data_IF_321343320104
#
_entry.id   IF_321343320104
#
_cell.length_a   1.000
_cell.length_b   1.000
_cell.length_c   1.000
_cell.angle_alpha   90.00
_cell.angle_beta   90.00
_cell.angle_gamma   90.00
#
_symmetry.space_group_name_H-M   'P 1'
#
loop_
_entity.id
_entity.type
_entity.pdbx_description
1 polymer ?
#
# COMPACT_ATOMS: atom_id res chain seq x y z
N UNK A 1 9.83 12.82 -1.30
CA UNK A 1 9.44 12.22 -0.19
C UNK A 1 9.28 10.79 -0.52
N UNK A 2 10.16 9.89 -0.70
CA UNK A 2 9.99 8.76 -1.19
C UNK A 2 10.02 7.61 -0.01
N UNK A 3 8.84 6.84 -0.12
CA UNK A 3 8.62 5.55 0.95
C UNK A 3 9.94 4.44 0.66
N UNK A 4 9.86 3.55 1.63
CA UNK A 4 11.07 2.32 1.01
C UNK A 4 10.30 1.64 0.37
N UNK A 5 11.02 1.31 -0.58
CA UNK A 5 10.34 -0.02 -0.95
C UNK A 5 10.01 -1.38 -0.31
N UNK A 6 10.75 -1.43 1.07
CA UNK A 6 10.14 -2.13 2.30
C UNK A 6 9.10 -1.79 2.59
N UNK A 7 8.90 -0.74 3.01
CA UNK A 7 7.87 -0.31 3.87
C UNK A 7 6.25 -0.23 2.77
N UNK A 8 6.97 0.36 1.37
CA UNK A 8 5.87 0.54 0.77
C UNK A 8 4.91 -1.36 0.36
N UNK A 9 5.74 -2.60 0.45
CA UNK A 9 5.37 -3.62 0.36
C UNK A 9 4.35 -4.07 1.68
N UNK A 10 5.04 -3.92 3.11
CA UNK A 10 4.33 -3.78 4.43
C UNK A 10 2.68 -2.63 4.27
N UNK A 11 2.95 -1.43 3.40
CA UNK A 11 1.30 -0.55 3.45
C UNK A 11 0.53 -1.31 2.63
N UNK A 12 1.12 -2.13 1.18
CA UNK A 12 0.41 -2.85 0.46
C UNK A 12 -0.20 -3.88 1.24
N UNK A 13 0.43 -4.58 2.11
CA UNK A 13 -0.18 -6.03 2.59
C UNK A 13 -1.40 -5.30 4.27
N UNK A 14 -1.14 -4.25 4.96
CA UNK A 14 -1.74 -3.94 5.69
C UNK A 14 -3.07 -3.44 5.11
N UNK A 15 -3.47 -3.03 3.90
CA UNK A 15 -4.42 -2.06 3.61
C UNK A 15 -4.88 -2.87 2.56
N UNK A 16 -4.29 -3.86 2.39
CA UNK A 16 -5.13 -5.02 0.84
C UNK A 16 -6.37 -5.42 1.64
N UNK A 17 -7.25 -5.43 0.46
CA UNK A 17 -8.88 -5.52 0.70
C UNK A 17 -9.49 -6.93 0.69
N UNK A 18 -8.22 -7.83 -0.60
CA UNK A 18 -8.06 -9.10 -0.96
C UNK A 18 -6.63 -9.49 -1.73
N UNK A 19 -6.56 -10.49 -1.86
CA UNK A 19 -5.26 -10.91 -2.02
C UNK A 19 -4.60 -10.30 -3.55
N UNK A 20 -3.58 -9.90 -3.30
CA UNK A 20 -2.73 -9.24 -4.64
C UNK A 20 -3.06 -8.03 -5.13
N UNK A 21 -4.13 -7.50 -4.17
CA UNK A 21 -4.97 -5.83 -4.32
C UNK A 21 -3.86 -5.11 -3.89
N UNK A 22 -3.17 -4.37 -5.17
CA UNK A 22 -2.12 -3.30 -5.47
C UNK A 22 -2.89 -1.53 -5.65
N UNK A 23 -4.07 -1.89 -6.36
CA UNK A 23 -4.56 -0.20 -6.76
C UNK A 23 -5.76 0.16 -6.61
N UNK A 24 -5.91 -0.54 -5.29
CA UNK A 24 -7.50 -0.09 -4.37
C UNK A 24 -7.47 1.39 -4.08
N UNK A 25 -8.38 1.89 -3.88
CA UNK A 25 -8.05 3.37 -3.49
C UNK A 25 -7.63 2.99 -1.95
N UNK A 26 -8.18 2.39 -1.30
CA UNK A 26 -7.37 2.55 0.14
C UNK A 26 -5.66 2.51 0.68
N UNK A 27 -5.27 1.10 -0.31
CA UNK A 27 -3.25 1.37 -0.64
C UNK A 27 -3.22 2.17 -1.35
N UNK A 28 -4.06 3.14 -1.88
CA UNK A 28 -3.20 3.99 -2.46
C UNK A 28 -3.29 5.55 -1.86
N UNK A 29 -3.98 5.49 -0.89
CA UNK A 29 -4.45 6.93 -0.17
C UNK A 29 -2.96 6.20 1.40
N UNK A 30 -3.09 5.25 1.79
CA UNK A 30 -1.69 4.46 2.64
C UNK A 30 -0.92 5.04 1.91
N UNK A 31 -0.19 4.84 0.48
CA UNK A 31 1.30 5.35 0.12
C UNK A 31 1.46 6.77 0.22
N UNK A 32 0.30 7.29 -0.17
CA UNK A 32 -0.08 8.81 -0.39
C UNK A 32 0.04 9.61 0.75
N UNK A 33 -0.49 9.27 1.52
CA UNK A 33 -0.24 9.77 3.48
C UNK A 33 0.86 9.03 4.50
#
# INVERSE_FOLDING_TARGET
>A
MSITTERKQDVINEYATKDGDTGSPEVQIAILT
#
